data_IF_472669886424
#
_entry.id   IF_472669886424
#
_cell.length_a   1.000
_cell.length_b   1.000
_cell.length_c   1.000
_cell.angle_alpha   90.00
_cell.angle_beta   90.00
_cell.angle_gamma   90.00
#
_symmetry.space_group_name_H-M   'P 1'
#
loop_
_entity.id
_entity.type
_entity.pdbx_description
1 polymer ?
#
# COMPACT_ATOMS: atom_id res chain seq x y z
N UNK A 1 17.14 3.14 -2.88
CA UNK A 1 16.40 3.56 -3.78
C UNK A 1 15.33 4.74 -3.52
N UNK A 2 16.40 5.89 -3.08
CA UNK A 2 15.44 7.11 -2.32
C UNK A 2 14.53 7.74 -3.66
N UNK A 3 13.28 7.87 -3.75
CA UNK A 3 12.54 8.87 -4.56
C UNK A 3 12.69 10.37 -3.88
N UNK A 4 13.60 11.09 -4.55
CA UNK A 4 13.35 12.62 -3.82
C UNK A 4 12.43 13.40 -5.06
N UNK A 5 11.06 13.82 -4.34
CA UNK A 5 10.24 14.74 -5.03
C UNK A 5 10.80 15.66 -4.77
N UNK A 6 11.02 16.68 -5.78
CA UNK A 6 11.80 17.78 -5.89
C UNK A 6 10.36 18.60 -6.16
N UNK A 7 9.89 19.29 -5.06
CA UNK A 7 9.07 20.70 -5.14
C UNK A 7 9.57 21.96 -5.91
N UNK A 8 9.62 22.42 -7.27
CA UNK A 8 9.78 23.53 -8.11
C UNK A 8 9.09 24.72 -7.30
N UNK A 9 10.04 25.46 -6.56
CA UNK A 9 9.49 26.77 -6.04
C UNK A 9 10.09 27.88 -7.45
N UNK A 10 8.93 28.70 -7.85
CA UNK A 10 9.36 29.34 -8.76
C UNK A 10 9.53 30.43 -8.12
N UNK A 11 10.94 30.86 -8.20
CA UNK A 11 11.29 32.79 -7.63
C UNK A 11 11.38 33.60 -8.82
N UNK A 12 10.21 34.17 -8.47
CA UNK A 12 10.57 35.10 -9.87
C UNK A 12 11.45 36.81 -9.34
N UNK A 13 12.48 36.94 -9.99
CA UNK A 13 13.36 37.75 -9.81
C UNK A 13 13.31 38.84 -10.88
N UNK A 14 12.81 40.49 -10.36
CA UNK A 14 12.77 41.10 -11.29
C UNK A 14 14.01 41.95 -11.37
N UNK A 15 14.88 41.81 -12.16
CA UNK A 15 16.55 42.50 -12.65
C UNK A 15 16.10 43.93 -13.54
N UNK A 16 16.57 44.50 -13.17
CA UNK A 16 16.32 46.18 -13.88
C UNK A 16 17.17 45.56 -15.22
N UNK A 17 16.88 46.12 -16.76
CA UNK A 17 17.30 46.06 -17.57
C UNK A 17 18.56 46.63 -17.92
N UNK A 18 19.84 46.09 -18.38
CA UNK A 18 20.89 46.46 -19.07
C UNK A 18 21.04 45.52 -20.27
N UNK A 19 20.90 46.31 -21.94
CA UNK A 19 20.67 46.47 -23.01
C UNK A 19 21.86 44.43 -23.90
N UNK A 20 21.07 44.18 -23.51
CA UNK A 20 22.30 42.81 -24.34
C UNK A 20 20.23 41.79 -24.16
N UNK A 21 20.10 41.51 -25.71
CA UNK A 21 18.65 40.48 -26.00
C UNK A 21 18.99 39.55 -25.19
N UNK A 22 18.78 39.41 -24.16
CA UNK A 22 18.80 37.52 -23.50
C UNK A 22 18.16 36.50 -24.15
N UNK A 23 18.72 35.86 -24.14
CA UNK A 23 18.02 34.59 -24.95
C UNK A 23 16.64 34.26 -24.02
N UNK A 24 15.59 33.92 -25.13
CA UNK A 24 14.68 33.91 -24.19
C UNK A 24 15.03 32.22 -23.63
N UNK A 25 13.69 32.31 -21.56
CA UNK A 25 14.08 31.34 -20.71
C UNK A 25 14.15 29.87 -21.78
N UNK A 26 14.60 29.00 -21.39
CA UNK A 26 14.71 27.89 -22.18
C UNK A 26 13.32 27.08 -22.37
N UNK A 27 12.50 26.47 -22.79
CA UNK A 27 11.35 25.78 -22.45
C UNK A 27 11.25 24.91 -21.42
N UNK A 28 10.17 24.35 -21.04
CA UNK A 28 10.01 23.36 -19.94
C UNK A 28 11.04 22.43 -20.53
N UNK A 29 10.02 21.94 -21.56
CA UNK A 29 10.64 21.09 -22.04
C UNK A 29 12.73 20.69 -22.40
N UNK A 30 13.03 21.64 -22.85
CA UNK A 30 14.69 21.73 -22.08
C UNK A 30 15.04 22.09 -21.70
N UNK A 31 14.52 22.59 -20.45
CA UNK A 31 15.38 22.33 -18.71
C UNK A 31 14.78 21.04 -18.10
N UNK A 32 13.84 20.23 -18.27
CA UNK A 32 13.12 19.20 -18.09
C UNK A 32 15.06 18.11 -19.01
N UNK A 33 14.89 18.32 -20.52
CA UNK A 33 15.85 17.05 -20.97
C UNK A 33 17.46 17.61 -20.37
N UNK A 34 17.54 19.10 -20.07
CA UNK A 34 19.24 19.39 -19.42
C UNK A 34 19.14 18.84 -18.11
N UNK A 35 18.05 18.88 -17.06
CA UNK A 35 18.41 18.48 -15.96
C UNK A 35 18.80 16.69 -16.20
N UNK A 36 18.03 16.11 -16.77
CA UNK A 36 17.73 14.33 -17.19
C UNK A 36 19.34 14.11 -17.38
N UNK A 37 19.86 15.37 -18.09
CA UNK A 37 21.00 15.10 -18.64
C UNK A 37 22.07 15.16 -17.59
N UNK A 38 22.68 16.58 -16.89
CA UNK A 38 22.84 16.66 -16.02
C UNK A 38 23.29 15.26 -15.22
N UNK A 39 21.99 14.69 -14.59
CA UNK A 39 22.07 14.11 -13.42
C UNK A 39 22.27 12.45 -13.66
N UNK A 40 22.50 12.41 -14.99
CA UNK A 40 22.74 10.92 -15.91
C UNK A 40 22.25 10.30 -16.02
N UNK A 41 20.30 10.19 -15.91
CA UNK A 41 19.15 9.66 -16.20
C UNK A 41 19.53 9.32 -17.55
N UNK A 42 18.85 7.83 -17.45
CA UNK A 42 18.76 7.02 -19.14
C UNK A 42 17.29 7.36 -19.48
N UNK A 43 17.43 8.51 -20.69
CA UNK A 43 16.25 9.12 -21.32
C UNK A 43 15.75 7.90 -21.81
N UNK A 44 16.03 6.86 -22.51
CA UNK A 44 15.34 5.63 -23.25
C UNK A 44 14.61 5.00 -22.25
N UNK A 45 14.70 5.22 -20.95
CA UNK A 45 13.90 4.69 -20.11
C UNK A 45 13.25 5.18 -18.81
N UNK A 46 13.43 6.64 -18.98
CA UNK A 46 12.52 7.93 -18.80
C UNK A 46 11.24 8.21 -19.58
N UNK A 47 9.80 8.36 -19.01
CA UNK A 47 8.84 8.76 -19.79
C UNK A 47 8.77 9.93 -19.14
N UNK A 48 8.36 11.04 -19.49
CA UNK A 48 7.58 12.40 -19.12
C UNK A 48 6.50 13.22 -20.11
N UNK A 49 5.28 12.94 -19.38
CA UNK A 49 4.37 13.63 -19.93
C UNK A 49 3.85 14.66 -19.02
N UNK A 50 3.63 16.12 -19.25
CA UNK A 50 3.31 17.21 -18.55
C UNK A 50 2.30 17.96 -19.30
N UNK A 51 1.43 17.77 -18.79
CA UNK A 51 0.18 18.22 -19.68
C UNK A 51 -0.77 19.41 -18.50
N UNK A 52 -0.94 20.88 -19.35
CA UNK A 52 -1.74 21.07 -18.47
C UNK A 52 -3.21 21.50 -18.17
N UNK A 53 -4.22 22.14 -17.51
CA UNK A 53 -5.39 22.38 -17.38
C UNK A 53 -5.87 22.42 -18.18
N UNK A 54 -5.77 22.86 -19.40
CA UNK A 54 -6.18 23.21 -20.79
C UNK A 54 -6.05 21.82 -21.39
N UNK A 55 -5.54 20.93 -21.19
CA UNK A 55 -5.45 20.00 -21.95
C UNK A 55 -4.21 19.81 -23.01
N UNK A 56 -3.84 20.90 -22.94
CA UNK A 56 -1.66 21.30 -24.11
C UNK A 56 -0.92 20.11 -23.18
N UNK A 57 0.09 19.80 -24.29
CA UNK A 57 0.92 19.22 -23.70
C UNK A 57 2.04 20.16 -23.74
N UNK A 58 3.12 20.26 -22.53
CA UNK A 58 3.74 20.96 -22.10
C UNK A 58 4.85 20.71 -22.10
N UNK A 59 5.32 19.43 -21.98
CA UNK A 59 6.76 18.75 -21.91
C UNK A 59 6.49 17.06 -22.57
N UNK A 60 7.34 16.61 -23.14
CA UNK A 60 6.82 15.26 -23.40
C UNK A 60 8.53 15.03 -24.06
N UNK A 61 8.93 13.41 -23.23
CA UNK A 61 10.15 13.11 -23.57
C UNK A 61 9.92 11.47 -23.39
N UNK A 62 10.11 10.84 -24.48
CA UNK A 62 10.26 9.42 -24.56
C UNK A 62 8.65 8.97 -23.97
N UNK A 63 7.09 9.85 -23.85
CA UNK A 63 6.29 9.66 -23.11
C UNK A 63 5.38 8.25 -23.96
N UNK A 64 5.68 7.85 -25.25
CA UNK A 64 5.15 6.80 -26.11
C UNK A 64 6.04 5.67 -25.42
N UNK A 65 6.91 5.79 -24.88
CA UNK A 65 7.93 4.71 -24.43
C UNK A 65 7.65 3.68 -23.63
N UNK A 66 6.75 1.96 -23.94
CA UNK A 66 6.21 1.22 -23.31
C UNK A 66 7.45 0.63 -22.18
N UNK A 67 6.70 1.52 -21.00
CA UNK A 67 7.75 1.73 -19.62
C UNK A 67 6.89 0.73 -18.53
N UNK A 68 7.79 -0.24 -17.86
CA UNK A 68 7.15 -0.52 -16.65
C UNK A 68 6.46 0.64 -15.27
N UNK A 69 5.16 0.60 -14.68
CA UNK A 69 4.89 1.50 -14.40
C UNK A 69 5.11 1.12 -12.51
N UNK A 70 5.38 0.07 -12.38
CA UNK A 70 5.73 0.07 -11.04
C UNK A 70 4.17 0.69 -10.23
N UNK A 71 5.28 1.04 -9.18
CA UNK A 71 3.88 1.75 -7.64
C UNK A 71 3.19 2.63 -8.66
N UNK A 72 3.35 2.97 -9.41
CA UNK A 72 2.46 4.34 -10.30
C UNK A 72 0.99 3.46 -10.78
N UNK A 73 1.02 2.24 -11.22
CA UNK A 73 -0.21 1.21 -11.37
C UNK A 73 -1.05 1.63 -10.26
N UNK A 74 -0.71 2.06 -8.82
CA UNK A 74 -1.38 1.84 -7.81
C UNK A 74 -2.93 3.30 -8.42
N UNK A 75 -2.22 4.51 -9.15
CA UNK A 75 -3.16 5.64 -9.42
C UNK A 75 -4.50 5.16 -10.08
N UNK A 76 -3.97 4.16 -11.10
CA UNK A 76 -4.60 3.66 -11.67
C UNK A 76 -5.95 2.85 -11.08
N UNK A 77 -5.55 2.05 -9.83
CA UNK A 77 -6.02 0.81 -9.00
C UNK A 77 -7.08 1.51 -8.07
N UNK A 78 -6.46 2.99 -7.62
CA UNK A 78 -7.09 3.54 -6.84
C UNK A 78 -8.51 4.54 -7.05
N UNK A 79 -7.99 5.12 -8.77
CA UNK A 79 -8.94 5.19 -9.27
C UNK A 79 -9.84 4.52 -10.09
N UNK A 80 -9.66 3.46 -10.41
CA UNK A 80 -11.04 2.01 -10.63
C UNK A 80 -11.65 1.89 -9.19
N UNK A 81 -10.93 1.98 -8.31
CA UNK A 81 -11.41 1.50 -6.89
C UNK A 81 -12.72 2.76 -6.47
N UNK A 82 -12.05 3.77 -6.41
CA UNK A 82 -13.20 5.07 -6.63
C UNK A 82 -14.26 4.91 -7.31
N UNK A 83 -14.47 4.76 -8.54
CA UNK A 83 -15.02 4.80 -9.56
C UNK A 83 -15.79 3.65 -9.09
N UNK A 84 -15.70 2.20 -9.11
CA UNK A 84 -17.00 1.56 -9.15
C UNK A 84 -17.20 1.01 -7.63
N UNK A 85 -16.79 1.37 -6.53
CA UNK A 85 -17.31 0.99 -5.39
C UNK A 85 -17.50 2.47 -4.40
N UNK A 86 -17.10 3.41 -5.22
CA UNK A 86 -17.61 4.81 -4.42
C UNK A 86 -16.62 5.46 -3.28
N UNK A 87 -16.80 6.27 -2.59
CA UNK A 87 -15.91 6.91 -1.67
C UNK A 87 -16.65 6.92 -0.17
N UNK A 88 -17.84 6.54 -0.01
CA UNK A 88 -18.47 5.48 0.99
C UNK A 88 -18.11 4.44 1.17
N UNK A 89 -17.31 3.40 0.35
CA UNK A 89 -17.47 1.91 0.83
C UNK A 89 -16.22 1.99 2.08
N UNK A 90 -17.12 0.68 2.32
CA UNK A 90 -16.28 0.30 3.66
C UNK A 90 -16.11 -1.39 3.58
N UNK A 91 -14.89 -1.92 3.98
CA UNK A 91 -14.67 -2.95 4.18
C UNK A 91 -15.28 -3.17 5.66
N UNK A 92 -15.71 -4.43 5.68
CA UNK A 92 -16.49 -5.31 6.70
C UNK A 92 -15.78 -6.60 6.99
N UNK A 93 -15.15 -6.56 8.12
CA UNK A 93 -15.19 -8.00 8.83
C UNK A 93 -15.99 -8.16 9.90
N UNK A 94 -16.27 -9.30 9.69
CA UNK A 94 -17.48 -10.14 10.39
C UNK A 94 -17.49 -11.09 11.65
N UNK A 95 -18.13 -11.17 12.98
CA UNK A 95 -18.14 -12.33 13.85
C UNK A 95 -19.24 -12.63 13.93
N UNK A 96 -19.30 -13.92 13.58
CA UNK A 96 -20.57 -15.02 13.44
C UNK A 96 -20.55 -16.43 14.38
N UNK A 97 -21.33 -16.46 14.97
CA UNK A 97 -21.29 -17.89 15.97
C UNK A 97 -22.13 -18.62 15.37
N UNK A 98 -21.65 -19.89 15.46
CA UNK A 98 -22.74 -21.03 14.82
C UNK A 98 -23.84 -21.50 15.85
N UNK A 99 -23.82 -21.01 17.03
CA UNK A 99 -24.94 -20.99 18.10
C UNK A 99 -24.70 -19.92 18.59
N UNK A 100 -26.42 -19.28 19.05
CA UNK A 100 -26.68 -18.63 19.94
C UNK A 100 -26.10 -18.79 21.33
N UNK A 101 -25.40 -17.35 22.09
CA UNK A 101 -25.13 -17.44 22.85
C UNK A 101 -26.46 -17.69 23.67
N UNK A 102 -26.03 -18.49 25.00
CA UNK A 102 -26.50 -19.07 26.19
C UNK A 102 -25.65 -18.68 27.57
N UNK A 103 -26.15 -17.71 28.72
CA UNK A 103 -25.19 -18.02 29.81
C UNK A 103 -23.96 -17.23 29.71
N UNK A 104 -23.58 -16.41 28.48
CA UNK A 104 -22.45 -15.77 28.01
C UNK A 104 -21.69 -17.27 27.61
N UNK A 105 -21.94 -18.34 27.28
CA UNK A 105 -21.33 -19.35 26.21
C UNK A 105 -22.16 -19.22 25.12
N UNK A 106 -20.87 -19.65 24.04
CA UNK A 106 -21.15 -19.83 22.91
C UNK A 106 -21.02 -21.00 22.72
N UNK A 107 -21.96 -22.13 23.05
CA UNK A 107 -22.11 -23.53 22.44
C UNK A 107 -21.62 -23.90 20.74
N UNK A 108 -20.40 -24.14 20.23
CA UNK A 108 -20.16 -23.74 19.14
C UNK A 108 -18.91 -23.20 18.75
N UNK A 109 -19.01 -22.54 17.31
CA UNK A 109 -17.98 -21.96 17.08
C UNK A 109 -17.94 -20.64 16.82
N UNK A 110 -16.71 -19.15 16.44
CA UNK A 110 -16.49 -18.16 16.54
C UNK A 110 -16.23 -17.85 14.87
N UNK A 111 -17.15 -17.55 14.15
CA UNK A 111 -16.43 -17.17 12.70
C UNK A 111 -16.27 -16.03 12.37
N UNK A 112 -14.93 -16.02 12.36
CA UNK A 112 -14.47 -14.43 11.66
C UNK A 112 -14.14 -14.60 9.96
N UNK A 113 -15.15 -13.60 9.59
CA UNK A 113 -14.97 -13.55 7.97
C UNK A 113 -14.46 -12.12 7.46
N UNK A 114 -13.54 -12.38 6.84
CA UNK A 114 -12.87 -10.95 6.27
C UNK A 114 -13.54 -10.84 5.21
N UNK A 115 -14.15 -9.30 5.05
CA UNK A 115 -14.37 -8.69 3.44
C UNK A 115 -13.44 -8.25 2.76
N UNK A 116 -12.28 -8.27 2.79
CA UNK A 116 -10.80 -7.64 2.27
C UNK A 116 -9.86 -6.55 2.42
N UNK A 117 -10.37 -6.28 4.40
CA UNK A 117 -10.06 -4.71 4.56
C UNK A 117 -8.65 -5.36 4.65
N UNK A 118 -7.63 -4.24 4.08
CA UNK A 118 -6.33 -4.46 4.29
C UNK A 118 -5.61 -3.74 5.91
N UNK A 119 -6.61 -3.05 6.21
CA UNK A 119 -5.77 -2.29 7.43
C UNK A 119 -5.73 -2.84 8.90
N UNK A 120 -6.09 -4.32 8.75
CA UNK A 120 -5.50 -4.99 10.31
C UNK A 120 -4.15 -5.48 10.24
N UNK A 121 -3.36 -3.99 11.00
CA UNK A 121 -2.02 -3.95 10.92
C UNK A 121 -1.49 -3.03 11.55
N UNK A 122 -0.34 -3.23 12.28
CA UNK A 122 0.20 -1.96 12.79
C UNK A 122 0.58 -1.08 11.82
N UNK A 123 0.79 -0.86 10.87
CA UNK A 123 0.39 0.36 10.15
C UNK A 123 -0.83 1.57 10.70
N UNK A 124 -1.66 0.64 10.77
CA UNK A 124 -3.33 1.73 10.61
C UNK A 124 -3.55 1.66 12.43
N UNK A 125 -3.00 0.46 13.24
CA UNK A 125 -3.81 0.20 14.69
C UNK A 125 -2.18 0.64 15.36
N UNK A 126 -2.67 0.87 16.94
CA UNK A 126 -1.16 0.94 17.84
C UNK A 126 -0.07 -0.42 17.63
N UNK A 127 -0.75 -1.65 17.51
CA UNK A 127 -0.45 -2.43 17.00
C UNK A 127 -0.74 -3.88 15.88
N UNK A 128 -0.79 -4.93 15.76
CA UNK A 128 -0.90 -5.68 14.55
C UNK A 128 -2.09 -6.44 15.46
N UNK A 129 -2.02 -6.44 16.59
CA UNK A 129 -3.46 -7.21 17.53
C UNK A 129 -4.40 -6.24 17.86
N UNK A 130 -4.21 -5.25 17.98
CA UNK A 130 -5.02 -4.21 18.37
C UNK A 130 -6.46 -4.05 18.01
N UNK A 131 -6.62 -4.68 16.63
CA UNK A 131 -8.07 -4.99 16.35
C UNK A 131 -8.44 -6.31 17.19
N UNK A 132 -7.81 -7.33 17.02
CA UNK A 132 -8.32 -8.68 17.80
C UNK A 132 -8.66 -8.38 19.36
N UNK A 133 -8.18 -7.52 20.10
CA UNK A 133 -8.37 -7.24 21.10
C UNK A 133 -9.53 -6.43 21.55
N UNK A 134 -9.84 -5.78 20.43
CA UNK A 134 -11.09 -4.94 19.95
C UNK A 134 -12.28 -5.68 20.20
N UNK A 135 -12.36 -6.54 18.85
CA UNK A 135 -13.33 -7.69 19.45
C UNK A 135 -13.14 -8.46 20.41
N UNK A 136 -12.41 -8.68 21.17
CA UNK A 136 -12.34 -9.98 22.35
C UNK A 136 -12.73 -8.75 23.16
N UNK A 137 -12.97 -7.44 23.55
CA UNK A 137 -13.42 -6.61 24.22
C UNK A 137 -15.09 -6.32 23.88
N UNK A 138 -15.59 -6.37 22.54
CA UNK A 138 -17.21 -6.11 22.23
C UNK A 138 -17.49 -7.74 22.19
N UNK A 139 -16.88 -8.70 22.56
CA UNK A 139 -17.43 -9.78 22.60
C UNK A 139 -17.83 -9.71 24.28
N UNK A 140 -16.98 -9.61 25.33
CA UNK A 140 -16.69 -9.76 26.56
C UNK A 140 -18.10 -8.80 26.95
N UNK A 141 -17.83 -7.74 26.33
CA UNK A 141 -19.25 -6.10 26.31
C UNK A 141 -20.75 -6.57 26.46
N UNK A 142 -20.39 -7.72 25.23
CA UNK A 142 -21.81 -8.10 24.56
C UNK A 142 -22.57 -9.70 25.50
N UNK A 143 -21.43 -9.79 26.80
CA UNK A 143 -21.92 -10.90 27.74
C UNK A 143 -21.33 -12.40 27.78
N UNK A 144 -20.57 -12.25 26.23
CA UNK A 144 -19.63 -13.39 26.11
C UNK A 144 -18.39 -14.02 26.49
N UNK A 145 -18.01 -14.95 27.53
CA UNK A 145 -17.00 -14.89 27.77
C UNK A 145 -16.51 -16.42 27.73
N UNK A 146 -17.41 -17.11 27.01
CA UNK A 146 -16.82 -18.96 26.81
C UNK A 146 -17.30 -18.88 25.50
N UNK A 147 -16.71 -19.37 24.66
CA UNK A 147 -16.55 -20.15 23.27
C UNK A 147 -16.13 -21.54 23.29
N UNK A 148 -17.00 -22.69 22.78
CA UNK A 148 -16.45 -23.98 23.50
C UNK A 148 -16.30 -24.76 21.80
N UNK A 149 -16.27 -24.39 20.61
CA UNK A 149 -16.07 -24.77 19.69
C UNK A 149 -14.67 -23.99 19.37
N UNK A 150 -14.58 -24.16 17.55
CA UNK A 150 -13.12 -23.55 17.53
C UNK A 150 -13.29 -22.04 16.43
N UNK A 151 -12.35 -21.06 16.81
CA UNK A 151 -12.00 -19.82 15.91
C UNK A 151 -12.06 -20.03 14.24
N UNK A 152 -12.88 -19.85 13.41
CA UNK A 152 -12.72 -20.15 12.37
C UNK A 152 -12.43 -18.93 11.60
N UNK A 153 -11.29 -18.75 10.74
CA UNK A 153 -11.27 -17.74 9.85
C UNK A 153 -11.23 -18.38 8.39
N UNK A 154 -12.64 -16.98 7.85
CA UNK A 154 -12.98 -17.39 6.57
C UNK A 154 -12.37 -16.44 5.75
N UNK A 155 -11.53 -16.61 4.58
CA UNK A 155 -11.83 -15.71 3.83
C UNK A 155 -12.50 -15.94 2.59
N UNK A 156 -13.30 -17.20 2.59
CA UNK A 156 -14.41 -16.92 1.24
C UNK A 156 -14.84 -15.72 0.58
N UNK A 157 -14.58 -14.63 1.15
CA UNK A 157 -15.25 -13.22 0.22
C UNK A 157 -14.39 -13.22 -1.29
N UNK A 158 -12.55 -13.68 -0.97
CA UNK A 158 -11.87 -14.25 -2.18
C UNK A 158 -11.45 -14.99 -3.08
N UNK A 159 -11.75 -15.13 -3.95
CA UNK A 159 -10.76 -16.36 -4.44
C UNK A 159 -9.56 -17.51 -4.15
N UNK A 160 -9.36 -18.22 -4.39
CA UNK A 160 -7.93 -19.11 -3.72
C UNK A 160 -6.90 -19.01 -4.67
N UNK A 161 -7.17 -17.34 -5.34
CA UNK A 161 -6.05 -16.98 -6.13
C UNK A 161 -5.40 -16.15 -5.66
N UNK A 162 -4.31 -16.94 -4.47
CA UNK A 162 -3.30 -15.83 -3.36
C UNK A 162 -1.94 -14.70 -4.15
N UNK A 163 -1.60 -15.13 -4.90
CA UNK A 163 -0.89 -14.52 -6.09
C UNK A 163 -0.96 -14.43 -7.47
N UNK A 164 -0.56 -13.09 -7.99
CA UNK A 164 -0.88 -12.66 -9.56
C UNK A 164 -0.12 -13.06 -9.69
N UNK A 165 -0.42 -14.22 -10.98
CA UNK A 165 0.25 -14.99 -11.84
C UNK A 165 1.50 -14.21 -12.95
N UNK A 166 1.64 -12.97 -12.54
CA UNK A 166 3.09 -12.60 -13.03
C UNK A 166 3.58 -11.88 -12.41
N UNK A 167 3.75 -12.27 -10.63
CA UNK A 167 4.34 -11.56 -10.05
C UNK A 167 5.87 -13.06 -10.14
N UNK A 168 6.94 -12.55 -9.96
CA UNK A 168 8.30 -13.28 -9.90
C UNK A 168 8.11 -13.51 -8.19
N UNK A 169 8.05 -15.19 -8.16
CA UNK A 169 8.17 -15.84 -7.51
C UNK A 169 9.60 -16.33 -6.52
N UNK A 170 10.13 -15.46 -6.96
CA UNK A 170 12.11 -15.58 -6.55
C UNK A 170 12.00 -14.01 -5.40
N UNK A 171 10.63 -13.29 -5.74
CA UNK A 171 10.31 -12.12 -4.55
C UNK A 171 9.30 -12.33 -3.50
N UNK A 172 8.82 -13.97 -3.47
CA UNK A 172 7.86 -13.81 -2.06
C UNK A 172 8.08 -13.87 -0.92
N UNK A 173 8.81 -14.00 -0.63
CA UNK A 173 10.18 -13.91 0.72
C UNK A 173 10.13 -11.98 1.47
N UNK A 174 9.35 -11.15 -0.14
CA UNK A 174 9.15 -9.63 0.25
C UNK A 174 8.15 -9.19 0.30
N UNK A 175 7.88 -8.28 1.69
CA UNK A 175 6.80 -8.11 2.01
C UNK A 175 6.07 -7.39 1.31
N UNK A 176 6.29 -6.69 0.38
CA UNK A 176 5.18 -6.10 -1.07
C UNK A 176 4.87 -7.60 -1.67
N UNK A 177 5.10 -8.60 -1.59
CA UNK A 177 5.05 -10.00 -2.38
C UNK A 177 3.92 -10.49 -1.59
N UNK A 178 3.87 -10.25 -0.59
CA UNK A 178 2.57 -10.91 0.28
C UNK A 178 1.68 -11.79 -0.43
N UNK A 179 1.07 -12.98 0.10
CA UNK A 179 -0.51 -13.09 -0.28
C UNK A 179 -1.54 -11.84 -0.50
N UNK A 180 -2.22 -12.00 -1.24
CA UNK A 180 -3.65 -11.81 -0.88
C UNK A 180 -4.48 -12.80 -0.37
N UNK A 181 -5.61 -11.91 0.42
CA UNK A 181 -6.84 -12.84 1.10
C UNK A 181 -8.04 -11.85 1.86
N UNK A 182 -8.91 -12.30 1.94
CA UNK A 182 -10.52 -11.47 2.10
C UNK A 182 -10.06 -11.12 3.63
N UNK A 183 -9.26 -12.21 4.68
CA UNK A 183 -8.83 -11.73 5.80
C UNK A 183 -7.23 -11.67 5.84
N UNK A 184 -6.93 -10.47 6.11
CA UNK A 184 -5.58 -9.73 6.41
C UNK A 184 -5.01 -9.43 7.91
N UNK A 185 -4.33 -9.92 8.35
CA UNK A 185 -3.76 -9.24 9.24
C UNK A 185 -2.02 -9.30 9.12
N UNK A 186 -1.84 -7.78 9.74
CA UNK A 186 -0.21 -7.78 9.55
C UNK A 186 0.36 -7.63 8.47
N UNK A 187 -0.38 -7.22 7.07
CA UNK A 187 -0.02 -7.34 6.06
C UNK A 187 0.17 -8.76 5.06
N UNK A 188 -0.63 -9.56 5.67
CA UNK A 188 -0.01 -11.19 6.06
C UNK A 188 1.03 -11.57 5.89
N UNK A 189 1.76 -10.53 6.52
CA UNK A 189 3.50 -11.07 7.04
C UNK A 189 3.83 -11.93 8.68
N UNK A 190 4.70 -12.15 8.37
CA UNK A 190 5.26 -13.05 9.68
C UNK A 190 6.38 -12.10 9.91
N UNK A 191 6.41 -11.41 11.02
CA UNK A 191 8.01 -10.84 11.48
C UNK A 191 8.42 -11.63 11.89
N UNK A 192 9.33 -11.92 12.00
CA UNK A 192 10.89 -12.72 12.73
C UNK A 192 11.74 -11.45 13.40
N UNK A 193 12.26 -11.58 14.45
CA UNK A 193 12.90 -10.68 15.09
C UNK A 193 14.10 -11.84 15.96
N UNK A 194 15.43 -11.28 15.65
CA UNK A 194 16.39 -11.89 15.78
C UNK A 194 17.48 -11.59 16.18
N UNK A 195 17.64 -11.39 17.41
CA UNK A 195 18.45 -10.75 18.82
C UNK A 195 19.75 -11.42 18.80
N UNK A 196 21.00 -10.83 19.65
CA UNK A 196 22.23 -11.73 19.50
C UNK A 196 21.84 -12.31 20.89
N UNK A 197 22.36 -13.66 21.35
CA UNK A 197 22.48 -14.22 22.34
C UNK A 197 23.88 -14.02 23.01
N UNK A 198 23.74 -14.52 23.55
CA UNK A 198 25.20 -14.49 24.79
C UNK A 198 25.68 -14.47 24.02
N UNK A 199 27.32 -14.11 24.21
CA UNK A 199 29.18 -14.27 23.92
C UNK A 199 29.07 -15.81 23.15
N UNK A 200 29.53 -16.55 22.53
CA UNK A 200 29.70 -17.54 21.67
C UNK A 200 27.88 -18.38 21.74
N UNK A 201 26.99 -17.82 22.20
CA UNK A 201 25.48 -18.60 22.17
C UNK A 201 24.92 -18.21 20.56
N UNK A 202 23.73 -19.22 20.31
CA UNK A 202 22.67 -18.97 19.48
C UNK A 202 22.14 -17.81 19.49
N UNK A 203 21.79 -17.24 18.41
CA UNK A 203 20.71 -16.14 18.44
C UNK A 203 19.35 -16.18 18.64
N UNK A 204 18.68 -15.42 19.45
CA UNK A 204 17.27 -15.60 20.06
C UNK A 204 16.44 -15.25 18.95
N UNK A 205 15.92 -16.13 18.58
CA UNK A 205 14.23 -16.03 17.04
C UNK A 205 13.02 -16.07 17.92
N UNK A 206 12.32 -14.88 17.69
CA UNK A 206 10.98 -14.70 18.17
C UNK A 206 10.23 -14.17 16.76
N UNK A 207 9.20 -14.82 16.60
CA UNK A 207 7.55 -14.44 15.90
C UNK A 207 6.95 -13.85 16.53
#
# INVERSE_FOLDING_TARGET
MLFAAAALAAAVWSRPALAGEAAPPPSLQDAIAALLARDGCDVERTGICVIADDGATRAEISADTPLAPASNLKLLTTAAALHNLGEEYIFETTLTATAAPRGGTIAGDLIVRGGGDPNISGRFYSDPEAVLRAWAKALRAAGIHTITGDLVADDTFFDDERFCPSWDRAQEARWYSAQVSALSLNDNCVDITVTPGAADGPALVSV
#
